data_IF_864524893684
#
_entry.id   IF_864524893684
#
_cell.length_a   1.000
_cell.length_b   1.000
_cell.length_c   1.000
_cell.angle_alpha   90.00
_cell.angle_beta   90.00
_cell.angle_gamma   90.00
#
_symmetry.space_group_name_H-M   'P 1'
#
loop_
_entity.id
_entity.type
_entity.pdbx_description
1 polymer ?
#
# COMPACT_ATOMS: atom_id res chain seq x y z
N UNK A 1 1.22 20.56 -6.77
CA UNK A 1 -0.03 21.01 -6.86
C UNK A 1 -0.72 20.60 -7.01
N UNK A 2 -1.32 19.86 -8.46
CA UNK A 2 -2.50 18.94 -8.63
C UNK A 2 -2.48 17.96 -7.73
N UNK A 3 -1.44 17.28 -8.16
CA UNK A 3 -1.56 15.92 -7.21
C UNK A 3 -2.18 15.81 -6.09
N UNK A 4 -1.19 16.88 -4.89
CA UNK A 4 -1.90 17.03 -3.15
C UNK A 4 -3.63 17.26 -3.79
N UNK A 5 -4.16 18.24 -4.15
CA UNK A 5 -5.77 18.63 -4.64
C UNK A 5 -6.38 16.78 -4.58
N UNK A 6 -6.23 16.03 -5.89
CA UNK A 6 -6.71 14.90 -5.72
C UNK A 6 -6.47 13.86 -5.16
N UNK A 7 -5.23 14.00 -4.30
CA UNK A 7 -5.00 13.40 -2.83
C UNK A 7 -5.79 13.94 -2.04
N UNK A 8 -6.52 14.41 -1.80
CA UNK A 8 -7.34 15.61 -0.46
C UNK A 8 -8.24 15.44 -1.01
N UNK A 9 -8.86 15.40 -2.11
CA UNK A 9 -10.17 15.00 -2.58
C UNK A 9 -10.54 13.60 -1.91
N UNK A 10 -9.72 12.55 -2.56
CA UNK A 10 -10.20 10.81 -2.09
C UNK A 10 -10.22 10.93 -0.63
N UNK A 11 -9.26 11.59 0.12
CA UNK A 11 -8.93 11.72 1.43
C UNK A 11 -10.24 12.07 2.18
N UNK A 12 -10.94 13.37 1.76
CA UNK A 12 -12.12 13.70 2.12
C UNK A 12 -13.23 13.06 1.72
N UNK A 13 -13.64 12.48 0.62
CA UNK A 13 -14.48 11.30 0.08
C UNK A 13 -14.40 10.29 1.19
N UNK A 14 -13.04 9.72 1.39
CA UNK A 14 -13.12 8.13 2.23
C UNK A 14 -13.85 8.81 3.86
N UNK A 15 -13.12 9.58 3.81
CA UNK A 15 -13.57 10.12 5.59
C UNK A 15 -15.09 10.72 5.58
N UNK A 16 -15.72 11.22 4.77
CA UNK A 16 -17.53 11.44 4.14
C UNK A 16 -18.27 9.59 3.85
N UNK A 17 -17.46 8.58 3.77
CA UNK A 17 -17.81 7.69 3.56
C UNK A 17 -18.70 7.54 2.25
N UNK A 18 -18.00 8.33 1.19
CA UNK A 18 -18.58 8.63 -0.09
C UNK A 18 -18.09 7.31 -0.94
N UNK A 19 -16.89 7.06 -0.38
CA UNK A 19 -15.74 6.19 -1.35
C UNK A 19 -15.09 5.09 -0.71
N UNK A 20 -15.51 3.72 -0.98
CA UNK A 20 -14.96 2.53 -0.45
C UNK A 20 -13.56 3.18 -0.24
N UNK A 21 -13.16 1.81 1.14
CA UNK A 21 -11.28 1.77 1.48
C UNK A 21 -10.50 1.47 0.31
N UNK A 22 -11.36 0.44 -0.66
CA UNK A 22 -10.85 -0.27 -1.70
C UNK A 22 -10.82 0.82 -3.31
N UNK A 23 -11.52 1.39 -3.13
CA UNK A 23 -11.44 2.32 -4.12
C UNK A 23 -10.83 3.60 -3.82
N UNK A 24 -10.96 3.81 -3.00
CA UNK A 24 -9.53 4.87 -2.16
C UNK A 24 -8.66 4.96 -2.46
N UNK A 25 -7.93 3.57 -1.93
CA UNK A 25 -6.57 3.41 -2.55
C UNK A 25 -6.02 2.84 -3.83
N UNK A 26 -6.93 2.26 -4.57
CA UNK A 26 -6.70 2.36 -5.52
C UNK A 26 -6.53 3.73 -6.88
N UNK A 27 -7.62 4.52 -6.31
CA UNK A 27 -7.25 5.92 -7.13
C UNK A 27 -6.07 6.85 -6.10
N UNK A 28 -5.88 6.18 -5.25
CA UNK A 28 -4.26 7.33 -4.72
C UNK A 28 -3.31 6.47 -5.03
N UNK A 29 -2.80 5.40 -5.21
CA UNK A 29 -2.02 4.36 -5.68
C UNK A 29 -1.73 5.06 -6.93
N UNK A 30 -2.98 5.24 -7.65
CA UNK A 30 -2.95 5.26 -9.25
C UNK A 30 -1.80 6.90 -9.57
N UNK A 31 -2.70 7.82 -8.52
CA UNK A 31 -1.92 9.13 -8.44
C UNK A 31 -0.59 9.33 -7.94
N UNK A 32 -0.14 8.58 -6.98
CA UNK A 32 1.04 8.73 -6.52
C UNK A 32 2.48 7.90 -7.39
N UNK A 33 1.74 6.65 -8.25
CA UNK A 33 2.62 6.15 -9.24
C UNK A 33 3.08 7.18 -10.20
N UNK A 34 2.23 7.75 -10.74
CA UNK A 34 2.23 9.30 -11.77
C UNK A 34 3.45 10.13 -11.48
N UNK A 35 3.72 10.28 -10.06
CA UNK A 35 4.40 11.37 -9.44
C UNK A 35 5.39 10.97 -8.46
N UNK A 36 6.29 9.97 -8.86
CA UNK A 36 6.64 9.09 -7.99
C UNK A 36 7.96 9.53 -7.22
N UNK A 37 8.20 10.74 -7.83
CA UNK A 37 9.18 11.90 -7.12
C UNK A 37 9.23 12.63 -5.94
N UNK A 38 7.64 13.17 -5.97
CA UNK A 38 6.71 14.02 -5.19
C UNK A 38 5.75 13.19 -4.24
N UNK A 39 6.31 11.68 -4.21
CA UNK A 39 5.26 10.58 -3.49
C UNK A 39 5.68 10.59 -1.84
N UNK A 40 6.81 11.16 -1.61
CA UNK A 40 7.25 11.32 -0.13
C UNK A 40 6.48 12.07 0.61
N UNK A 41 6.62 13.70 0.01
CA UNK A 41 5.87 14.88 0.52
C UNK A 41 4.48 14.86 0.62
N UNK A 42 4.04 14.07 -0.40
CA UNK A 42 2.70 13.50 -0.21
C UNK A 42 2.20 12.45 0.76
N UNK A 43 2.89 11.76 1.07
CA UNK A 43 2.78 10.47 2.18
C UNK A 43 2.84 11.24 3.20
N UNK A 44 3.73 11.91 3.64
CA UNK A 44 4.36 12.39 4.45
C UNK A 44 3.24 13.15 5.50
N UNK A 45 2.02 14.16 4.56
CA UNK A 45 0.89 14.57 5.06
C UNK A 45 -0.25 13.66 5.27
N UNK A 46 -0.39 12.58 4.50
CA UNK A 46 -1.23 11.89 4.81
C UNK A 46 -1.55 11.04 6.54
N UNK A 47 -2.38 11.30 7.08
CA UNK A 47 -2.49 11.32 8.76
C UNK A 47 -2.38 9.46 8.78
N UNK A 48 -1.77 9.10 9.77
CA UNK A 48 -0.58 7.74 9.76
C UNK A 48 -1.39 6.49 9.51
N UNK A 49 -2.84 6.29 10.49
CA UNK A 49 -3.41 5.51 10.35
C UNK A 49 -4.19 5.42 9.12
N UNK A 50 -4.83 6.45 8.49
CA UNK A 50 -5.23 6.57 6.93
C UNK A 50 -4.46 5.55 5.96
N UNK A 51 -3.14 6.17 5.88
CA UNK A 51 -2.01 5.47 5.37
C UNK A 51 -2.02 4.38 5.43
N UNK A 52 -1.60 3.93 6.53
CA UNK A 52 -1.63 2.33 6.83
C UNK A 52 -3.38 1.64 6.64
N UNK A 53 -4.15 1.76 6.80
CA UNK A 53 -5.52 1.70 5.90
C UNK A 53 -5.27 1.48 4.30
N UNK A 54 -4.97 2.54 3.42
CA UNK A 54 -4.78 2.43 2.61
C UNK A 54 -3.26 1.46 2.14
N UNK A 55 -2.23 1.32 2.68
CA UNK A 55 -1.66 0.34 2.27
C UNK A 55 -2.19 -1.09 2.56
N UNK A 56 -2.44 -1.25 3.74
CA UNK A 56 -3.31 -2.47 4.03
C UNK A 56 -4.26 -2.89 2.71
N UNK A 57 -5.09 -2.09 2.27
CA UNK A 57 -5.74 -2.29 1.36
C UNK A 57 -5.01 -2.75 -0.28
N UNK A 58 -4.05 -2.16 -0.82
CA UNK A 58 -3.37 -2.04 -1.58
C UNK A 58 -2.75 -3.42 -1.65
N UNK A 59 -1.84 -4.02 -0.01
CA UNK A 59 -1.37 -5.44 -0.09
C UNK A 59 -2.44 -5.99 -0.79
N UNK A 60 -3.82 -6.14 0.03
CA UNK A 60 -4.98 -7.31 -0.09
C UNK A 60 -4.91 -7.30 -1.49
N UNK A 61 -4.86 -6.20 -2.37
CA UNK A 61 -5.49 -6.08 -3.43
C UNK A 61 -4.63 -6.28 -4.68
N UNK A 62 -3.47 -6.54 -3.93
CA UNK A 62 -1.71 -6.39 -4.70
C UNK A 62 -1.84 -5.50 -6.13
N UNK A 63 -1.81 -4.33 -5.49
CA UNK A 63 -2.36 -2.63 -6.10
C UNK A 63 -0.46 -2.76 -7.01
N UNK A 64 -0.92 -2.83 -8.35
CA UNK A 64 0.97 -2.71 -8.95
C UNK A 64 1.63 -1.44 -9.00
N UNK A 65 0.47 -0.43 -9.10
CA UNK A 65 0.55 1.26 -8.50
C UNK A 65 1.33 1.34 -7.56
N UNK A 66 1.32 1.14 -5.87
CA UNK A 66 1.42 0.89 -5.19
C UNK A 66 2.67 0.04 -4.90
N UNK A 67 2.94 -1.15 -5.98
CA UNK A 67 4.09 -1.72 -5.97
C UNK A 67 4.98 -1.34 -6.62
N UNK A 68 4.76 -0.48 -7.18
CA UNK A 68 5.93 0.27 -8.51
C UNK A 68 6.19 1.14 -7.48
N UNK A 69 5.67 1.94 -6.85
CA UNK A 69 6.18 3.26 -5.97
C UNK A 69 7.11 2.62 -5.05
N UNK A 70 6.63 1.22 -4.54
CA UNK A 70 7.63 0.51 -3.44
C UNK A 70 9.30 0.10 -4.29
N UNK A 71 8.91 -0.18 -5.33
CA UNK A 71 10.51 -0.09 -5.89
C UNK A 71 11.39 0.64 -6.11
N UNK A 72 10.60 2.50 -6.28
CA UNK A 72 11.54 3.32 -6.40
C UNK A 72 11.57 4.34 -4.92
N UNK A 73 10.73 3.85 -4.04
CA UNK A 73 10.54 4.74 -2.84
C UNK A 73 11.28 3.96 -1.44
N UNK A 74 12.50 4.21 -0.80
CA UNK A 74 13.01 3.03 0.04
C UNK A 74 11.87 3.62 1.21
N UNK A 75 11.69 4.95 1.39
CA UNK A 75 10.88 5.48 2.69
C UNK A 75 9.77 4.80 2.81
N UNK A 76 8.88 4.85 1.77
CA UNK A 76 7.58 3.93 1.67
C UNK A 76 7.47 2.80 1.66
N UNK A 77 8.61 1.48 1.24
CA UNK A 77 8.28 0.36 1.31
C UNK A 77 8.77 0.61 3.05
N UNK A 78 9.60 1.39 3.65
CA UNK A 78 9.80 1.83 5.36
C UNK A 78 8.02 1.28 5.84
N UNK A 79 7.45 2.25 5.53
CA UNK A 79 6.06 2.47 5.86
C UNK A 79 4.91 0.88 5.53
N UNK A 80 5.27 0.29 4.46
CA UNK A 80 5.05 -0.78 3.93
C UNK A 80 5.71 -1.69 5.02
N UNK A 81 6.36 -2.24 5.24
CA UNK A 81 6.94 -3.21 6.58
C UNK A 81 6.39 -3.10 7.56
N UNK A 82 6.34 -1.69 8.20
CA UNK A 82 5.53 -1.89 9.42
C UNK A 82 4.38 -2.10 9.12
N UNK A 83 3.21 -1.73 8.20
CA UNK A 83 2.23 -2.65 7.91
C UNK A 83 2.21 -4.07 8.34
N UNK A 84 3.39 -4.53 7.16
CA UNK A 84 3.46 -6.08 7.01
C UNK A 84 3.58 -6.80 8.32
N UNK A 85 4.33 -6.22 9.70
CA UNK A 85 4.55 -6.49 10.87
C UNK A 85 3.70 -6.72 11.51
N UNK A 86 2.56 -5.82 11.19
CA UNK A 86 0.91 -6.12 12.09
C UNK A 86 0.21 -6.59 11.92
N UNK A 87 0.37 -7.53 10.36
CA UNK A 87 -0.13 -8.23 10.10
C UNK A 87 -0.20 -9.65 10.47
N UNK A 88 -1.59 -10.77 10.61
CA UNK A 88 -1.44 -11.83 11.23
C UNK A 88 -1.21 -12.57 10.22
N UNK A 89 -1.04 -14.42 10.17
CA UNK A 89 -0.80 -15.55 9.70
C UNK A 89 -2.24 -14.87 8.57
N UNK A 90 -3.34 -15.16 8.94
CA UNK A 90 -4.10 -15.51 7.87
C UNK A 90 -4.27 -14.41 6.54
N UNK A 91 -4.04 -12.85 6.86
CA UNK A 91 -3.81 -11.75 5.96
C UNK A 91 -2.93 -12.11 5.11
N UNK A 92 -1.40 -12.58 5.96
CA UNK A 92 0.12 -12.50 5.10
C UNK A 92 -0.28 -13.88 4.03
N UNK A 93 -0.90 -14.72 4.25
CA UNK A 93 -1.62 -15.64 3.09
C UNK A 93 -2.50 -15.28 2.15
N UNK A 94 -3.26 -14.58 2.43
CA UNK A 94 -4.27 -13.93 1.22
C UNK A 94 -3.50 -12.83 0.50
N UNK A 95 -2.48 -12.39 1.20
CA UNK A 95 -1.78 -11.50 0.18
C UNK A 95 -0.62 -12.07 -0.32
N UNK A 96 -0.03 -13.16 0.23
CA UNK A 96 0.56 -13.99 -0.67
C UNK A 96 0.02 -14.74 -2.38
N UNK A 97 -1.37 -14.96 -2.06
CA UNK A 97 -1.99 -15.48 -3.13
C UNK A 97 -2.54 -14.49 -3.88
N UNK A 98 -2.79 -13.31 -3.51
CA UNK A 98 -2.94 -12.10 -4.61
C UNK A 98 -1.68 -11.73 -5.30
N UNK A 99 -0.48 -11.51 -4.45
CA UNK A 99 0.65 -11.29 -5.06
C UNK A 99 0.99 -12.45 -6.32
N UNK A 100 0.80 -13.45 -5.86
CA UNK A 100 1.39 -14.68 -6.73
C UNK A 100 0.73 -14.22 -7.87
N UNK A 101 -1.29 -14.24 -8.09
CA UNK A 101 -1.43 -13.92 -8.84
C UNK A 101 -1.81 -13.29 -9.77
N UNK A 102 -1.29 -11.64 -9.17
CA UNK A 102 -1.06 -10.58 -9.79
C UNK A 102 0.15 -10.66 -10.25
N UNK A 103 1.60 -11.36 -10.22
CA UNK A 103 2.28 -11.19 -11.16
C UNK A 103 3.64 -10.27 -10.36
N UNK A 104 3.53 -10.18 -9.15
CA UNK A 104 4.38 -9.10 -8.58
C UNK A 104 5.51 -9.62 -7.14
N UNK A 105 5.68 -11.22 -7.68
CA UNK A 105 6.59 -11.92 -6.52
C UNK A 105 7.69 -11.11 -6.52
N UNK A 106 8.02 -10.87 -7.77
CA UNK A 106 9.71 -10.34 -7.90
C UNK A 106 9.93 -8.63 -7.08
N UNK A 107 8.75 -8.19 -6.66
CA UNK A 107 8.98 -6.93 -5.90
C UNK A 107 9.46 -6.96 -4.37
N UNK A 108 10.05 -6.08 -4.18
CA UNK A 108 11.06 -5.34 -2.87
C UNK A 108 9.23 -5.86 -1.74
N UNK A 109 8.32 -5.23 -1.98
CA UNK A 109 7.43 -5.73 -1.14
C UNK A 109 7.02 -7.26 -0.72
N UNK A 110 6.81 -7.84 -1.91
CA UNK A 110 6.22 -9.18 -2.10
C UNK A 110 7.31 -10.19 -1.37
N UNK A 111 8.80 -9.56 -1.55
CA UNK A 111 9.98 -10.44 -0.76
C UNK A 111 9.77 -9.97 0.95
N UNK A 112 9.40 -9.00 1.29
CA UNK A 112 8.76 -9.02 2.43
C UNK A 112 7.78 -9.27 3.26
N UNK A 113 6.50 -9.53 2.11
CA UNK A 113 5.48 -10.21 2.84
C UNK A 113 5.42 -11.95 2.70
N UNK A 114 6.26 -12.20 2.24
CA UNK A 114 7.01 -13.88 2.36
C UNK A 114 7.52 -14.59 3.11
N UNK A 115 8.95 -13.44 3.19
CA UNK A 115 9.78 -13.68 4.37
C UNK A 115 9.25 -13.88 5.74
N UNK A 116 7.77 -12.59 5.41
CA UNK A 116 7.34 -12.78 7.08
C UNK A 116 6.19 -13.35 7.48
N UNK A 117 5.58 -13.86 6.06
CA UNK A 117 4.55 -15.35 6.40
C UNK A 117 5.07 -16.36 6.66
N UNK A 118 6.54 -16.92 6.05
CA UNK A 118 7.01 -18.05 6.24
C UNK A 118 7.35 -17.79 7.90
N UNK A 119 7.77 -16.58 8.44
CA UNK A 119 8.23 -16.81 9.79
C UNK A 119 7.32 -16.80 11.08
N UNK A 120 6.19 -16.57 10.55
CA UNK A 120 4.90 -16.93 11.22
C UNK A 120 4.43 -18.75 10.97
N UNK A 121 5.08 -19.17 9.96
CA UNK A 121 4.70 -20.65 9.77
C UNK A 121 5.28 -21.60 10.71
N UNK A 122 7.01 -20.63 11.15
CA UNK A 122 7.43 -21.56 12.25
C UNK A 122 7.47 -21.30 13.66
N UNK A 123 6.20 -20.67 14.17
CA UNK A 123 5.55 -20.86 15.04
C UNK A 123 4.32 -21.70 15.54
#
# INVERSE_FOLDING_TARGET
MRDRARVDAILNKLSAGTLSLSQAAQEFWSILSESSEQASDILEQVPTEILYKLIRAGLSSADPDMFRLGEKNVWFREKVGNVIGSLDKEELEEISKAILNSGLERSAIASRVFYRNKKLERI
#
